data_IF_303900459624
#
_entry.id   IF_303900459624
#
_cell.length_a   1.000
_cell.length_b   1.000
_cell.length_c   1.000
_cell.angle_alpha   90.00
_cell.angle_beta   90.00
_cell.angle_gamma   90.00
#
_symmetry.space_group_name_H-M   'P 1'
#
loop_
_entity.id
_entity.type
_entity.pdbx_description
1 polymer ?
#
# COMPACT_ATOMS: atom_id res chain seq x y z
N UNK A 1 5.72 2.54 -28.99
CA UNK A 1 4.92 2.74 -28.51
C UNK A 1 5.49 3.38 -27.37
N UNK A 2 4.90 4.01 -26.43
CA UNK A 2 6.34 4.27 -25.20
C UNK A 2 4.63 3.93 -23.94
N UNK A 3 5.16 2.73 -23.28
CA UNK A 3 4.76 2.49 -21.79
C UNK A 3 5.74 3.55 -20.74
N UNK A 4 4.51 3.91 -19.63
CA UNK A 4 4.48 4.65 -18.59
C UNK A 4 4.14 3.94 -17.29
N UNK A 5 5.16 3.21 -16.80
CA UNK A 5 5.10 2.36 -15.60
C UNK A 5 5.61 3.13 -14.18
N UNK A 6 4.60 3.54 -13.71
CA UNK A 6 4.56 4.27 -12.44
C UNK A 6 4.83 3.08 -11.08
N UNK A 7 5.94 2.89 -10.32
CA UNK A 7 5.64 2.12 -9.33
C UNK A 7 5.94 2.68 -7.81
N UNK A 8 5.37 2.22 -7.01
CA UNK A 8 5.66 2.68 -5.37
C UNK A 8 6.87 2.38 -5.07
N UNK A 9 7.69 3.50 -4.81
CA UNK A 9 9.26 3.27 -4.37
C UNK A 9 9.37 3.18 -3.28
N UNK A 10 10.31 2.37 -2.41
CA UNK A 10 10.88 2.65 -1.19
C UNK A 10 10.45 3.60 -0.50
N UNK A 11 9.96 2.99 0.89
CA UNK A 11 9.47 3.94 2.12
C UNK A 11 10.72 4.31 2.56
N UNK A 12 11.65 4.97 2.51
CA UNK A 12 12.56 5.30 3.88
C UNK A 12 11.80 5.64 5.31
N UNK A 13 11.49 4.96 6.27
CA UNK A 13 11.44 4.89 7.44
C UNK A 13 10.57 4.08 8.44
N UNK A 14 10.89 3.87 9.29
CA UNK A 14 9.58 3.34 10.34
C UNK A 14 8.58 3.38 10.89
N UNK A 15 7.75 4.10 9.18
CA UNK A 15 6.75 4.12 8.94
C UNK A 15 5.83 2.85 8.44
N UNK A 16 6.54 2.09 7.60
CA UNK A 16 6.48 1.03 7.28
C UNK A 16 5.99 0.01 7.78
N UNK A 17 6.89 -0.51 9.10
CA UNK A 17 6.27 -1.02 10.13
C UNK A 17 4.94 -0.69 10.94
N UNK A 18 4.58 0.47 11.47
CA UNK A 18 3.59 0.54 11.89
C UNK A 18 2.31 0.67 11.01
N UNK A 19 2.24 1.37 9.97
CA UNK A 19 1.08 0.87 8.71
C UNK A 19 1.16 -0.66 8.86
N UNK A 20 1.88 -1.69 8.27
CA UNK A 20 1.87 -2.91 8.74
C UNK A 20 1.31 -3.67 10.11
N UNK A 21 1.89 -2.92 11.13
CA UNK A 21 1.51 -3.16 12.34
C UNK A 21 -0.09 -3.13 12.45
N UNK A 22 -0.83 -1.70 12.20
CA UNK A 22 -2.09 -1.57 12.63
C UNK A 22 -2.83 -2.35 11.43
N UNK A 23 -2.79 -2.97 10.55
CA UNK A 23 -3.36 -3.85 9.48
C UNK A 23 -3.46 -5.34 10.44
N UNK A 24 -2.37 -5.47 11.01
CA UNK A 24 -1.70 -6.75 11.14
C UNK A 24 -2.44 -6.55 12.60
N UNK A 25 -2.77 -6.05 13.29
CA UNK A 25 -3.34 -5.55 14.45
C UNK A 25 -4.99 -5.91 14.09
N UNK A 26 -5.46 -5.65 13.07
CA UNK A 26 -6.90 -5.29 12.14
C UNK A 26 -6.99 -6.83 12.15
N UNK A 27 -6.34 -7.46 11.04
CA UNK A 27 -6.68 -8.62 11.28
C UNK A 27 -6.18 -9.77 12.01
N UNK A 28 -5.82 -9.98 12.55
CA UNK A 28 -5.43 -11.04 13.72
C UNK A 28 -7.05 -10.77 14.67
N UNK A 29 -7.36 -9.89 14.67
CA UNK A 29 -8.81 -9.52 15.35
C UNK A 29 -9.95 -9.66 14.46
N UNK A 30 -9.72 -10.47 12.95
CA UNK A 30 -10.97 -10.81 12.64
C UNK A 30 -10.59 -12.21 11.81
N UNK A 31 -9.28 -12.57 11.54
CA UNK A 31 -9.51 -13.74 10.94
C UNK A 31 -8.63 -14.85 11.82
N UNK A 32 -8.65 -15.92 11.40
CA UNK A 32 -8.07 -17.13 11.76
C UNK A 32 -6.72 -17.47 11.77
N UNK A 33 -5.88 -18.04 12.74
CA UNK A 33 -4.65 -18.06 12.85
C UNK A 33 -3.64 -18.54 11.13
N UNK A 34 -4.80 -19.37 10.51
CA UNK A 34 -4.28 -19.80 9.13
C UNK A 34 -4.36 -18.57 8.12
N UNK A 35 -5.56 -18.25 8.16
CA UNK A 35 -5.88 -16.65 7.13
C UNK A 35 -4.77 -15.81 7.52
N UNK A 36 -4.44 -15.51 9.10
CA UNK A 36 -3.71 -14.41 8.91
C UNK A 36 -2.43 -14.56 8.90
N UNK A 37 -1.63 -16.24 8.71
CA UNK A 37 -0.16 -16.51 8.24
C UNK A 37 0.09 -16.38 6.51
N UNK A 38 -1.17 -16.42 6.00
CA UNK A 38 -1.70 -16.81 4.26
C UNK A 38 -2.28 -14.57 3.97
N UNK A 39 -2.33 -14.36 4.82
CA UNK A 39 -2.51 -12.86 4.82
C UNK A 39 -1.13 -12.10 4.80
N UNK A 40 0.03 -12.62 4.16
CA UNK A 40 1.47 -11.94 4.03
C UNK A 40 0.98 -11.05 3.12
N UNK A 41 1.03 -9.64 3.22
CA UNK A 41 1.24 -8.33 1.84
C UNK A 41 2.56 -9.01 1.42
N UNK A 42 2.32 -9.43 0.35
CA UNK A 42 3.37 -9.93 -0.33
C UNK A 42 4.11 -8.48 -1.09
N UNK A 43 4.49 -7.16 -0.47
CA UNK A 43 4.15 -5.94 -1.31
C UNK A 43 6.11 -5.81 -0.73
N UNK A 44 6.55 -6.54 -2.15
CA UNK A 44 8.13 -6.25 -2.44
C UNK A 44 8.16 -4.97 -3.19
N UNK A 45 8.55 -4.24 -2.01
CA UNK A 45 9.24 -2.58 -2.52
C UNK A 45 10.68 -2.92 -3.77
N UNK A 46 10.68 -2.30 -5.00
CA UNK A 46 11.67 -2.55 -5.55
C UNK A 46 12.77 -1.40 -5.16
N UNK A 47 14.09 -1.29 -5.37
CA UNK A 47 14.84 -0.45 -5.92
C UNK A 47 14.45 0.19 -7.42
N UNK A 48 14.97 1.20 -7.61
CA UNK A 48 15.23 1.89 -9.39
C UNK A 48 15.79 0.65 -9.96
N UNK A 49 17.41 0.53 -9.44
CA UNK A 49 18.15 -0.23 -10.03
C UNK A 49 17.55 -1.97 -9.96
N UNK A 50 16.87 -2.41 -8.94
CA UNK A 50 15.81 -3.23 -9.56
C UNK A 50 14.94 -3.56 -10.19
N UNK A 51 14.60 -2.31 -11.13
CA UNK A 51 13.32 -1.69 -11.62
C UNK A 51 13.67 -2.17 -12.92
N UNK A 52 14.97 -1.42 -13.20
CA UNK A 52 15.58 -1.03 -14.70
C UNK A 52 16.83 -1.88 -14.88
N UNK A 53 16.75 -2.85 -14.06
CA UNK A 53 18.08 -4.14 -14.26
C UNK A 53 17.27 -4.59 -15.45
N UNK A 54 18.81 -4.74 -16.53
CA UNK A 54 19.01 -5.32 -17.75
C UNK A 54 18.89 -6.40 -17.78
N UNK A 55 19.00 -7.36 -17.04
CA UNK A 55 18.90 -9.11 -16.94
C UNK A 55 17.29 -8.88 -16.85
N UNK A 56 16.28 -8.68 -16.06
CA UNK A 56 15.00 -8.62 -15.98
C UNK A 56 14.37 -8.03 -17.05
N UNK A 57 14.65 -6.79 -17.55
CA UNK A 57 14.07 -6.29 -18.94
C UNK A 57 14.48 -6.82 -20.34
N UNK A 58 16.10 -7.35 -20.41
CA UNK A 58 16.07 -8.61 -21.42
C UNK A 58 15.41 -9.80 -22.11
N UNK A 59 14.70 -9.80 -20.86
CA UNK A 59 12.96 -11.12 -21.56
C UNK A 59 12.02 -10.28 -22.14
N UNK A 60 12.12 -9.22 -22.08
CA UNK A 60 10.94 -8.12 -23.20
C UNK A 60 11.45 -7.57 -24.22
N UNK A 61 10.02 -7.06 -24.85
CA UNK A 61 10.73 -6.40 -26.29
C UNK A 61 10.64 -5.04 -25.88
N UNK A 62 11.08 -4.30 -24.73
CA UNK A 62 10.89 -2.95 -24.52
C UNK A 62 12.81 -2.59 -23.80
N UNK A 63 12.57 -1.21 -24.40
CA UNK A 63 14.18 -0.86 -23.92
C UNK A 63 13.66 -0.05 -22.88
N UNK A 64 14.50 0.86 -21.73
CA UNK A 64 14.00 1.77 -20.83
C UNK A 64 14.87 3.52 -21.61
N UNK A 65 14.15 3.72 -21.88
CA UNK A 65 14.08 5.32 -22.34
C UNK A 65 14.26 6.45 -21.11
N UNK A 66 13.74 5.90 -20.07
CA UNK A 66 14.10 7.78 -18.78
C UNK A 66 13.66 6.96 -17.72
N UNK A 67 14.18 7.32 -16.81
CA UNK A 67 13.69 7.27 -14.97
C UNK A 67 14.16 7.86 -14.19
N UNK A 68 13.23 8.25 -13.08
CA UNK A 68 13.21 8.77 -12.23
C UNK A 68 12.03 8.89 -11.07
N UNK A 69 13.07 9.53 -9.75
CA UNK A 69 12.42 8.89 -8.74
C UNK A 69 12.23 10.25 -8.30
N UNK A 70 10.84 10.19 -7.57
CA UNK A 70 10.30 11.22 -7.43
C UNK A 70 10.58 11.15 -5.25
N UNK A 71 11.38 12.50 -5.22
CA UNK A 71 11.83 12.09 -3.34
C UNK A 71 10.86 12.40 -2.49
N UNK A 72 10.34 11.58 -1.31
CA UNK A 72 10.03 12.31 0.11
C UNK A 72 8.75 13.12 -0.30
N UNK A 73 8.32 12.07 -1.12
CA UNK A 73 6.22 12.73 -0.99
C UNK A 73 5.46 12.08 0.09
N UNK A 74 4.77 13.20 0.52
CA UNK A 74 3.51 13.29 1.47
C UNK A 74 2.44 12.58 0.72
N UNK A 75 1.66 11.53 1.06
CA UNK A 75 0.50 11.40 0.45
C UNK A 75 -0.38 12.91 0.33
N UNK A 76 -1.09 13.18 -1.06
CA UNK A 76 -1.20 14.28 -1.16
C UNK A 76 -3.02 14.64 0.03
N UNK A 77 -3.33 13.42 0.47
CA UNK A 77 -4.00 13.44 1.66
C UNK A 77 -3.61 14.06 3.00
N UNK A 78 -2.81 13.83 3.32
CA UNK A 78 -2.25 13.84 4.45
C UNK A 78 -1.79 15.71 4.27
N UNK A 79 -1.26 16.46 2.86
CA UNK A 79 -1.06 17.10 2.94
C UNK A 79 -2.52 18.42 3.17
N UNK A 80 -3.93 17.47 2.19
CA UNK A 80 -4.93 18.37 3.04
C UNK A 80 -5.38 17.73 4.17
N UNK A 81 -5.31 17.07 4.65
CA UNK A 81 -5.22 16.80 6.06
C UNK A 81 -4.64 18.41 6.71
N UNK A 82 -3.05 18.67 6.87
CA UNK A 82 -2.51 19.59 7.44
C UNK A 82 -2.61 21.19 7.37
N UNK A 83 -3.82 21.31 5.82
CA UNK A 83 -3.68 22.53 5.01
C UNK A 83 -5.30 22.88 5.34
N UNK A 84 -6.43 21.87 6.59
CA UNK A 84 -7.71 21.88 6.87
C UNK A 84 -8.53 21.54 6.13
N UNK A 85 -8.02 21.31 4.73
CA UNK A 85 -9.07 20.83 3.49
C UNK A 85 -10.12 20.31 3.88
N UNK A 86 -9.37 18.64 4.69
CA UNK A 86 -10.26 17.67 5.43
C UNK A 86 -10.42 17.32 6.48
N UNK A 87 -11.43 17.12 7.45
CA UNK A 87 -11.09 16.66 8.60
C UNK A 87 -10.78 15.23 8.93
N UNK A 88 -10.06 15.27 10.11
CA UNK A 88 -9.67 13.67 10.43
C UNK A 88 -10.38 12.47 10.30
N UNK A 89 -11.79 12.16 9.83
CA UNK A 89 -12.49 11.22 9.47
C UNK A 89 -12.36 11.27 7.94
N UNK A 90 -12.36 12.11 7.27
CA UNK A 90 -12.11 12.31 5.60
C UNK A 90 -10.63 11.63 5.12
N UNK A 91 -9.69 11.90 6.21
CA UNK A 91 -8.22 11.29 6.30
C UNK A 91 -8.29 10.10 6.81
N UNK A 92 -8.99 9.33 7.48
CA UNK A 92 -8.72 8.08 8.20
C UNK A 92 -9.54 7.30 6.98
N UNK A 93 -10.65 7.42 6.08
CA UNK A 93 -11.50 7.07 5.18
C UNK A 93 -10.30 6.94 4.01
N UNK A 94 -10.22 8.44 3.35
CA UNK A 94 -8.74 8.11 2.46
C UNK A 94 -7.50 7.49 2.65
N UNK A 95 -7.24 6.95 3.70
CA UNK A 95 -6.17 6.46 4.08
C UNK A 95 -6.47 5.05 4.21
N UNK A 96 -7.30 4.90 4.86
CA UNK A 96 -8.17 3.37 4.54
C UNK A 96 -8.25 2.90 3.22
N UNK A 97 -8.84 3.68 2.02
CA UNK A 97 -8.82 3.20 0.79
C UNK A 97 -7.48 3.10 0.56
N UNK A 98 -6.32 4.10 0.40
CA UNK A 98 -5.54 3.65 0.20
C UNK A 98 -4.81 2.40 0.26
N UNK A 99 -4.78 2.01 1.82
CA UNK A 99 -4.52 0.80 2.19
C UNK A 99 -5.02 -0.68 1.46
N UNK A 100 -6.32 -0.63 1.29
CA UNK A 100 -7.34 -1.07 1.05
C UNK A 100 -7.06 -1.64 -0.88
N UNK A 101 -6.29 -0.59 -1.33
CA UNK A 101 -6.18 -0.80 -2.92
C UNK A 101 -5.11 -1.27 -2.93
N UNK A 102 -4.04 -1.97 -2.23
CA UNK A 102 -3.25 -2.83 -2.30
C UNK A 102 -2.90 -3.77 -1.29
N UNK A 103 -3.56 -4.25 -0.80
CA UNK A 103 -4.04 -5.07 0.57
C UNK A 103 -5.41 -6.11 0.29
N UNK A 104 -6.35 -5.59 -0.36
CA UNK A 104 -7.60 -6.43 -0.64
C UNK A 104 -7.40 -7.57 -1.41
N UNK A 105 -6.59 -7.44 -2.18
CA UNK A 105 -6.41 -8.90 -3.07
C UNK A 105 -5.95 -10.16 -2.36
N UNK A 106 -4.62 -9.61 -1.82
CA UNK A 106 -4.44 -10.54 -0.45
C UNK A 106 -5.03 -10.65 0.21
N UNK A 107 -6.02 -10.23 0.93
CA UNK A 107 -6.69 -10.62 2.05
C UNK A 107 -7.60 -11.62 1.80
N UNK A 108 -8.03 -11.12 0.43
CA UNK A 108 -9.30 -12.29 -0.06
C UNK A 108 -8.64 -13.46 -0.77
N UNK A 109 -7.25 -13.65 -0.94
CA UNK A 109 -6.80 -14.80 -1.28
C UNK A 109 -6.42 -15.70 0.44
N UNK A 110 -6.29 -15.27 1.21
CA UNK A 110 -6.04 -15.63 2.38
C UNK A 110 -7.22 -16.69 3.28
N UNK A 111 -8.30 -15.77 2.67
CA UNK A 111 -9.45 -15.78 3.26
C UNK A 111 -9.83 -17.44 2.89
N UNK A 112 -10.19 -18.58 3.80
CA UNK A 112 -10.70 -20.12 3.94
C UNK A 112 -11.60 -20.23 2.34
N UNK A 113 -11.10 -21.21 1.47
CA UNK A 113 -12.45 -20.82 0.28
C UNK A 113 -13.25 -21.78 0.53
N UNK A 114 -13.72 -22.35 1.82
CA UNK A 114 -14.97 -23.13 2.51
C UNK A 114 -15.64 -21.78 2.80
N UNK A 115 -15.17 -20.76 3.47
CA UNK A 115 -16.03 -19.28 3.84
C UNK A 115 -16.88 -19.04 2.21
N UNK A 116 -18.42 -18.93 2.74
CA UNK A 116 -19.38 -18.44 1.49
C UNK A 116 -18.62 -16.89 1.86
N UNK A 117 -19.62 -16.58 0.35
CA UNK A 117 -19.06 -15.02 -0.03
C UNK A 117 -19.69 -13.67 1.05
N UNK A 118 -20.87 -13.82 1.30
CA UNK A 118 -21.13 -13.16 2.12
C UNK A 118 -20.45 -12.76 3.68
N UNK A 119 -20.02 -14.24 4.21
CA UNK A 119 -18.83 -14.05 5.00
C UNK A 119 -17.58 -13.46 4.95
N UNK A 120 -17.13 -13.68 3.71
CA UNK A 120 -15.64 -13.25 3.22
C UNK A 120 -16.07 -11.49 3.34
N UNK A 121 -17.16 -10.93 2.61
CA UNK A 121 -17.23 -9.44 2.51
C UNK A 121 -17.43 -8.91 3.56
N UNK A 122 -17.99 -9.43 4.79
CA UNK A 122 -18.07 -9.03 6.21
C UNK A 122 -16.83 -8.56 6.86
N UNK A 123 -15.86 -9.72 6.31
CA UNK A 123 -14.94 -10.27 6.96
C UNK A 123 -13.79 -8.77 7.09
N UNK A 124 -13.92 -8.70 5.19
CA UNK A 124 -12.97 -7.67 4.95
C UNK A 124 -13.52 -6.25 5.06
N UNK A 125 -14.90 -5.97 5.43
CA UNK A 125 -15.56 -4.87 5.89
C UNK A 125 -15.07 -4.64 7.48
N UNK A 126 -15.25 -5.71 8.01
CA UNK A 126 -14.92 -5.21 9.38
C UNK A 126 -13.17 -4.95 9.70
N UNK A 127 -12.74 -5.74 8.95
CA UNK A 127 -10.71 -5.66 9.12
C UNK A 127 -10.96 -4.09 9.01
N UNK A 128 -10.91 -3.41 7.78
CA UNK A 128 -11.02 -2.01 7.40
C UNK A 128 -11.65 -1.34 8.03
N UNK A 129 -12.89 -1.47 8.50
CA UNK A 129 -13.52 -0.60 9.84
C UNK A 129 -12.91 -0.47 10.85
N UNK A 130 -11.88 -1.64 11.09
CA UNK A 130 -11.25 -1.75 12.44
C UNK A 130 -9.71 -1.15 12.24
N UNK A 131 -9.26 -1.43 10.52
CA UNK A 131 -8.04 -0.16 10.60
C UNK A 131 -8.41 0.84 10.87
N UNK A 132 -9.16 1.44 10.50
CA UNK A 132 -9.60 2.84 9.92
C UNK A 132 -10.05 3.73 11.52
N UNK A 133 -10.48 2.65 12.23
CA UNK A 133 -10.53 3.38 13.70
C UNK A 133 -9.36 3.49 14.67
N UNK A 134 -8.15 2.46 14.09
CA UNK A 134 -6.90 3.13 14.67
C UNK A 134 -6.30 4.64 14.17
N UNK A 135 -6.89 4.99 13.09
CA UNK A 135 -6.16 6.18 13.04
C UNK A 135 -7.17 7.25 13.24
N UNK A 136 -8.20 6.95 14.01
CA UNK A 136 -8.79 8.26 15.21
C UNK A 136 -7.99 8.65 16.20
N UNK A 137 -6.44 8.22 16.51
CA UNK A 137 -5.49 8.42 17.72
C UNK A 137 -4.77 9.29 17.37
N UNK A 138 -3.93 10.49 17.91
CA UNK A 138 -2.99 11.25 18.29
C UNK A 138 -2.03 10.60 17.99
N UNK A 139 -1.62 9.48 18.43
CA UNK A 139 -0.08 8.62 17.87
C UNK A 139 -0.30 8.47 16.64
N UNK A 140 -1.49 7.89 15.68
CA UNK A 140 -1.44 7.99 14.64
C UNK A 140 -1.21 8.98 13.59
N UNK A 141 -0.99 9.78 13.76
CA UNK A 141 -0.73 11.37 13.30
C UNK A 141 0.28 11.67 13.42
N UNK A 142 1.09 11.13 14.27
CA UNK A 142 2.46 11.82 14.67
C UNK A 142 3.25 10.57 13.68
N UNK A 143 2.82 9.43 13.90
CA UNK A 143 3.67 8.62 12.73
C UNK A 143 3.04 8.53 11.32
N UNK A 144 1.85 9.19 10.89
CA UNK A 144 1.58 9.79 9.46
C UNK A 144 2.88 11.18 9.20
N UNK A 145 3.10 11.71 10.36
CA UNK A 145 4.07 13.25 10.15
C UNK A 145 5.44 12.57 9.63
N UNK A 146 5.99 11.78 9.77
CA UNK A 146 7.33 10.56 9.10
C UNK A 146 6.83 9.68 8.00
N UNK A 147 6.24 9.57 7.51
CA UNK A 147 5.19 8.73 6.35
C UNK A 147 5.68 9.64 5.21
N UNK A 148 6.52 8.78 4.20
CA UNK A 148 7.17 9.26 2.91
C UNK A 148 7.43 8.61 1.95
N UNK A 149 6.43 8.52 0.99
CA UNK A 149 6.99 7.26 0.17
C UNK A 149 7.59 8.18 -1.39
N UNK A 150 8.55 7.76 -2.39
CA UNK A 150 9.22 7.88 -3.00
C UNK A 150 7.98 7.00 -4.11
N UNK A 151 8.44 7.61 -5.18
CA UNK A 151 7.70 6.91 -6.79
C UNK A 151 8.93 6.76 -7.70
N UNK A 152 8.97 5.59 -8.32
CA UNK A 152 9.35 5.55 -9.27
C UNK A 152 8.83 5.64 -10.86
N UNK A 153 9.58 6.68 -11.45
CA UNK A 153 8.67 6.92 -12.91
C UNK A 153 10.17 6.09 -13.99
N UNK A 154 9.10 5.29 -14.96
CA UNK A 154 9.84 3.84 -16.19
C UNK A 154 9.25 4.45 -17.12
N UNK A 155 10.32 5.22 -18.05
CA UNK A 155 9.73 5.46 -19.48
C UNK A 155 10.10 3.99 -20.37
N UNK A 156 9.16 3.38 -20.68
CA UNK A 156 9.62 2.10 -21.50
C UNK A 156 9.14 1.90 -22.57
N UNK A 157 10.36 1.76 -24.13
CA UNK A 157 10.16 2.09 -25.18
C UNK A 157 9.84 0.16 -26.09
N UNK A 158 8.70 -0.04 -26.57
CA UNK A 158 8.92 -1.05 -27.37
C UNK A 158 9.84 -1.22 -28.65
N UNK A 159 10.43 -2.05 -28.64
CA UNK A 159 11.77 -2.61 -29.79
C UNK A 159 10.97 -3.30 -30.65
#
# INVERSE_FOLDING_TARGET
GVLLCVGPAYVEGHSNTVLHQNLYNAAVSVLNSEEVLNFNSSTYLRTLEELIDKNTLEQTNFEVIGADITENQQPPFYIDFKQGKITLNEYGIKYTGFVRSWSETSLINALDINRDEENKVKIIEELYKKFEKQFKTIESLKLMESYRTNSHFIILRKI
#
